data_IF_448759374905
#
_entry.id   IF_448759374905
#
_cell.length_a   1.000
_cell.length_b   1.000
_cell.length_c   1.000
_cell.angle_alpha   90.00
_cell.angle_beta   90.00
_cell.angle_gamma   90.00
#
_symmetry.space_group_name_H-M   'P 1'
#
loop_
_entity.id
_entity.type
_entity.pdbx_description
1 polymer ?
#
# COMPACT_ATOMS: atom_id res chain seq x y z
N UNK A 1 -16.81 66.38 30.08
CA UNK A 1 -17.91 66.75 30.00
C UNK A 1 -18.71 65.11 30.37
N UNK A 2 -18.98 65.00 31.30
CA UNK A 2 -19.70 64.43 32.67
C UNK A 2 -20.37 63.55 32.31
N UNK A 3 -20.39 62.35 33.25
CA UNK A 3 -21.15 62.54 34.63
C UNK A 3 -22.46 61.59 34.09
N UNK A 4 -22.56 60.48 34.63
CA UNK A 4 -22.52 59.80 36.29
C UNK A 4 -23.55 58.75 36.23
N UNK A 5 -22.82 57.98 37.50
CA UNK A 5 -23.31 57.15 38.07
C UNK A 5 -24.53 57.82 39.33
N UNK A 6 -25.53 57.38 39.57
CA UNK A 6 -25.31 56.54 40.86
C UNK A 6 -26.39 55.30 41.37
N UNK A 7 -26.03 54.32 41.86
CA UNK A 7 -26.09 53.84 43.77
C UNK A 7 -27.89 53.39 43.99
N UNK A 8 -27.80 52.69 44.52
CA UNK A 8 -28.84 52.05 46.00
C UNK A 8 -29.55 51.27 46.18
N UNK A 9 -29.16 50.34 47.28
CA UNK A 9 -29.06 49.81 48.46
C UNK A 9 -30.43 49.30 48.70
N UNK A 10 -29.99 47.89 49.84
CA UNK A 10 -30.45 47.66 50.96
C UNK A 10 -31.56 47.11 51.49
N UNK A 11 -31.94 46.33 51.63
CA UNK A 11 -31.90 45.60 53.51
C UNK A 11 -32.84 44.60 53.28
N UNK A 12 -31.92 43.47 54.44
CA UNK A 12 -32.16 42.95 55.40
C UNK A 12 -33.55 42.75 55.62
N UNK A 13 -33.80 41.20 55.80
CA UNK A 13 -33.55 40.54 57.00
C UNK A 13 -34.80 39.18 57.39
N UNK A 14 -33.87 38.58 58.19
CA UNK A 14 -34.83 37.36 59.53
C UNK A 14 -36.17 36.96 59.02
N UNK A 15 -35.91 35.45 59.27
CA UNK A 15 -35.65 34.94 60.41
C UNK A 15 -36.59 33.68 60.57
N UNK A 16 -35.99 32.63 61.28
CA UNK A 16 -36.72 31.45 61.95
C UNK A 16 -36.97 30.70 61.05
N UNK A 17 -36.97 29.09 61.18
CA UNK A 17 -36.64 28.21 62.40
C UNK A 17 -38.18 27.59 62.29
N UNK A 18 -37.85 26.20 61.54
CA UNK A 18 -38.78 25.24 62.26
C UNK A 18 -38.54 24.00 61.93
N UNK A 19 -38.13 22.79 62.72
CA UNK A 19 -37.80 21.23 62.47
C UNK A 19 -39.11 20.39 61.56
N UNK A 20 -37.57 19.47 61.15
CA UNK A 20 -37.93 18.23 61.21
C UNK A 20 -39.25 17.67 60.61
N UNK A 21 -38.87 16.27 59.28
CA UNK A 21 -39.31 15.05 60.30
C UNK A 21 -38.40 14.07 59.08
N UNK A 22 -37.68 13.41 59.53
CA UNK A 22 -37.42 11.83 58.67
C UNK A 22 -38.26 11.27 57.65
N UNK A 23 -37.94 11.39 56.57
CA UNK A 23 -38.84 9.99 55.67
C UNK A 23 -37.62 9.67 54.67
N UNK A 24 -37.04 8.33 54.67
CA UNK A 24 -36.22 7.98 53.93
C UNK A 24 -37.04 7.70 52.74
N UNK A 25 -36.10 8.13 51.53
CA UNK A 25 -36.49 8.06 50.08
C UNK A 25 -35.53 7.51 49.77
N UNK A 26 -35.53 6.29 48.81
CA UNK A 26 -34.55 5.33 48.45
C UNK A 26 -34.12 6.04 47.25
N UNK A 27 -32.94 6.70 47.18
CA UNK A 27 -32.40 7.40 45.76
C UNK A 27 -32.35 5.88 44.90
N UNK A 28 -32.67 5.39 44.31
CA UNK A 28 -32.71 4.74 43.16
C UNK A 28 -31.90 5.23 42.42
N UNK A 29 -30.53 4.74 42.29
CA UNK A 29 -29.48 5.31 41.09
C UNK A 29 -30.29 5.05 39.56
N UNK A 30 -31.13 6.25 39.38
CA UNK A 30 -31.10 5.78 37.54
C UNK A 30 -29.40 5.43 37.10
N UNK A 31 -29.26 4.42 36.86
CA UNK A 31 -28.47 3.59 36.23
C UNK A 31 -28.72 4.15 34.49
N UNK A 32 -28.13 4.79 34.02
CA UNK A 32 -28.47 5.25 32.37
C UNK A 32 -27.75 3.91 31.94
N UNK A 33 -28.74 3.33 31.61
CA UNK A 33 -28.36 1.96 30.54
C UNK A 33 -28.32 2.43 29.55
N UNK A 34 -26.88 2.73 29.71
CA UNK A 34 -26.21 3.91 28.02
C UNK A 34 -25.49 2.41 27.60
N UNK A 35 -25.62 1.10 27.78
CA UNK A 35 -24.61 0.01 27.12
C UNK A 35 -25.10 -1.17 26.43
N UNK A 36 -26.51 -0.94 26.30
CA UNK A 36 -27.38 -2.28 25.58
C UNK A 36 -27.66 -1.40 24.02
N UNK A 37 -27.44 -0.42 23.34
CA UNK A 37 -27.59 -0.14 21.93
C UNK A 37 -27.02 -0.48 21.17
N UNK A 38 -25.37 -1.03 21.41
CA UNK A 38 -24.43 -1.14 20.42
C UNK A 38 -24.37 -2.54 20.00
N UNK A 39 -25.45 -3.20 20.74
CA UNK A 39 -25.43 -4.96 20.23
C UNK A 39 -26.45 -5.04 18.86
N UNK A 40 -27.37 -4.23 18.98
CA UNK A 40 -28.59 -5.02 17.95
C UNK A 40 -28.46 -4.52 16.26
N UNK A 41 -27.28 -4.12 15.80
CA UNK A 41 -27.36 -3.67 14.65
C UNK A 41 -27.38 -5.37 13.67
N UNK A 42 -26.65 -6.19 14.04
CA UNK A 42 -26.22 -7.19 13.04
C UNK A 42 -27.35 -8.69 12.39
N UNK A 43 -28.64 -8.33 13.12
CA UNK A 43 -29.52 -10.14 13.05
C UNK A 43 -30.47 -9.73 11.54
N UNK A 44 -30.52 -8.59 10.83
CA UNK A 44 -31.13 -8.30 9.27
C UNK A 44 -30.55 -8.17 8.79
N UNK A 45 -29.38 -8.20 8.32
CA UNK A 45 -28.27 -8.03 7.14
C UNK A 45 -27.87 -8.86 6.09
N UNK A 46 -27.96 -10.39 6.93
CA UNK A 46 -27.58 -11.47 5.93
C UNK A 46 -28.29 -11.17 4.62
N UNK A 47 -29.57 -11.70 4.49
CA UNK A 47 -29.58 -11.41 3.00
C UNK A 47 -29.57 -10.54 1.93
N UNK A 48 -29.74 -8.95 2.79
CA UNK A 48 -29.67 -7.54 1.79
C UNK A 48 -28.29 -7.57 1.52
N UNK A 49 -27.13 -7.99 2.38
CA UNK A 49 -25.54 -7.94 2.07
C UNK A 49 -25.39 -8.91 0.95
N UNK A 50 -26.15 -10.32 0.86
CA UNK A 50 -26.42 -11.44 -0.47
C UNK A 50 -26.45 -10.59 -1.44
N UNK A 51 -27.44 -10.21 -1.38
CA UNK A 51 -28.39 -9.35 -2.33
C UNK A 51 -27.49 -8.08 -3.56
N UNK A 52 -26.80 -7.19 -2.52
CA UNK A 52 -25.63 -6.25 -2.77
C UNK A 52 -24.65 -6.93 -3.70
N UNK A 53 -24.13 -8.47 -3.06
CA UNK A 53 -22.96 -8.75 -3.58
C UNK A 53 -23.20 -9.99 -4.79
N UNK A 54 -24.44 -10.91 -5.23
CA UNK A 54 -24.89 -11.15 -6.21
C UNK A 54 -24.68 -10.76 -7.47
N UNK A 55 -25.17 -9.45 -8.09
CA UNK A 55 -24.24 -8.87 -9.42
C UNK A 55 -22.78 -9.03 -9.55
N UNK A 56 -21.98 -8.91 -8.57
CA UNK A 56 -20.19 -8.82 -8.57
C UNK A 56 -20.22 -10.67 -8.22
N UNK A 57 -20.78 -10.94 -7.86
CA UNK A 57 -20.64 -12.82 -7.83
C UNK A 57 -20.60 -12.99 -9.15
N UNK A 58 -21.58 -13.06 -9.50
CA UNK A 58 -22.33 -13.42 -11.14
C UNK A 58 -21.56 -13.13 -12.19
N UNK A 59 -20.75 -11.56 -11.94
CA UNK A 59 -20.08 -11.49 -13.23
C UNK A 59 -18.90 -12.39 -12.62
N UNK A 60 -18.45 -12.20 -11.57
CA UNK A 60 -17.42 -12.47 -11.68
C UNK A 60 -17.20 -14.77 -11.93
N UNK A 61 -18.33 -15.04 -11.98
CA UNK A 61 -18.68 -16.47 -11.74
C UNK A 61 -18.34 -16.73 -13.55
N UNK A 62 -19.43 -15.58 -14.31
CA UNK A 62 -19.57 -15.72 -16.18
C UNK A 62 -18.18 -15.38 -16.45
N UNK A 63 -17.50 -14.77 -16.10
CA UNK A 63 -16.48 -14.23 -16.49
C UNK A 63 -14.74 -14.35 -15.97
N UNK A 64 -14.59 -14.77 -14.87
CA UNK A 64 -13.44 -15.76 -14.15
C UNK A 64 -13.60 -16.89 -14.13
N UNK A 65 -14.33 -17.12 -13.21
CA UNK A 65 -14.53 -18.38 -12.64
C UNK A 65 -14.89 -19.59 -13.88
N UNK A 66 -16.01 -19.46 -14.73
CA UNK A 66 -16.06 -20.35 -15.85
C UNK A 66 -15.05 -20.64 -16.90
N UNK A 67 -14.44 -19.20 -17.06
CA UNK A 67 -13.48 -19.28 -18.38
C UNK A 67 -12.56 -20.18 -17.74
N UNK A 68 -11.98 -19.92 -16.19
CA UNK A 68 -10.72 -20.56 -15.30
C UNK A 68 -11.33 -22.28 -15.32
N UNK A 69 -12.44 -22.36 -14.96
CA UNK A 69 -13.08 -24.31 -15.15
C UNK A 69 -12.76 -24.54 -16.76
N UNK A 70 -12.86 -24.05 -17.58
CA UNK A 70 -13.07 -23.91 -18.94
C UNK A 70 -11.09 -24.37 -19.82
N UNK A 71 -10.78 -22.97 -19.18
CA UNK A 71 -8.84 -23.28 -19.30
C UNK A 71 -8.42 -24.22 -18.57
N UNK A 72 -8.46 -25.07 -17.24
CA UNK A 72 -8.05 -25.84 -16.37
C UNK A 72 -8.98 -26.85 -17.28
N UNK A 73 -9.92 -27.25 -17.72
CA UNK A 73 -10.39 -28.83 -18.62
C UNK A 73 -9.69 -28.65 -19.65
N UNK A 74 -9.44 -27.64 -20.70
CA UNK A 74 -8.60 -27.57 -22.10
C UNK A 74 -7.51 -27.96 -21.97
N UNK A 75 -7.07 -27.38 -20.98
CA UNK A 75 -5.33 -28.10 -20.34
C UNK A 75 -5.25 -29.40 -20.61
N UNK A 76 -6.28 -30.52 -20.37
CA UNK A 76 -6.14 -31.64 -20.78
C UNK A 76 -6.46 -32.63 -22.03
N UNK A 77 -6.24 -31.88 -22.88
CA UNK A 77 -6.53 -31.86 -24.32
C UNK A 77 -5.66 -31.32 -25.19
N UNK A 78 -5.79 -31.97 -26.47
CA UNK A 78 -4.72 -30.86 -27.87
C UNK A 78 -5.83 -30.38 -28.31
N UNK A 79 -6.96 -29.19 -27.90
CA UNK A 79 -7.05 -28.56 -28.39
C UNK A 79 -6.36 -27.17 -28.74
N UNK A 80 -7.50 -26.80 -30.09
CA UNK A 80 -6.50 -25.81 -30.76
C UNK A 80 -7.73 -24.95 -31.44
N UNK A 81 -7.41 -23.62 -31.43
CA UNK A 81 -8.30 -22.88 -32.38
C UNK A 81 -8.96 -23.13 -33.16
N UNK A 82 -8.43 -24.37 -34.08
CA UNK A 82 -9.03 -24.84 -35.40
C UNK A 82 -9.71 -26.13 -35.43
N UNK A 83 -9.32 -26.60 -34.05
CA UNK A 83 -10.21 -28.15 -33.44
C UNK A 83 -10.37 -28.43 -32.29
N UNK A 84 -11.64 -29.05 -32.26
CA UNK A 84 -11.95 -29.47 -31.03
C UNK A 84 -10.72 -30.60 -30.28
N UNK A 85 -10.48 -30.49 -29.28
CA UNK A 85 -9.34 -31.11 -28.71
C UNK A 85 -9.82 -32.48 -28.20
N UNK A 86 -9.28 -33.55 -28.42
CA UNK A 86 -9.52 -35.09 -27.93
C UNK A 86 -8.51 -34.94 -26.42
N UNK A 87 -9.21 -35.36 -25.43
CA UNK A 87 -8.47 -35.62 -23.99
C UNK A 87 -7.41 -36.62 -24.03
N UNK A 88 -6.03 -36.07 -24.04
CA UNK A 88 -4.96 -36.52 -23.54
C UNK A 88 -3.95 -36.64 -22.57
N UNK A 89 -4.82 -36.32 -21.41
CA UNK A 89 -4.48 -36.57 -20.19
C UNK A 89 -3.15 -35.44 -19.19
N UNK A 90 -2.25 -35.80 -19.18
CA UNK A 90 -1.14 -34.83 -18.74
C UNK A 90 0.29 -34.88 -19.81
N UNK A 91 -0.01 -35.36 -20.95
CA UNK A 91 0.69 -35.12 -22.24
C UNK A 91 1.00 -33.61 -22.22
N UNK A 92 -0.13 -32.66 -22.11
CA UNK A 92 0.60 -31.37 -22.37
C UNK A 92 1.05 -30.75 -21.53
N UNK A 93 1.40 -31.26 -20.22
CA UNK A 93 1.89 -30.89 -19.31
C UNK A 93 3.43 -31.85 -19.22
N UNK A 94 3.81 -32.53 -19.86
CA UNK A 94 4.94 -33.70 -20.13
C UNK A 94 5.50 -32.76 -21.04
N UNK A 95 5.14 -32.03 -22.65
CA UNK A 95 5.60 -31.11 -23.45
C UNK A 95 6.14 -29.96 -22.53
N UNK A 96 5.44 -29.31 -21.94
CA UNK A 96 5.51 -28.22 -21.69
C UNK A 96 6.79 -28.42 -20.68
N UNK A 97 7.03 -29.13 -19.41
CA UNK A 97 8.02 -29.48 -18.77
C UNK A 97 9.41 -30.22 -19.45
N UNK A 98 9.33 -30.45 -20.92
CA UNK A 98 10.26 -30.71 -22.07
C UNK A 98 10.64 -29.73 -22.63
N UNK A 99 10.41 -28.59 -22.36
CA UNK A 99 10.59 -27.52 -23.56
C UNK A 99 11.50 -26.33 -22.79
N UNK A 100 12.31 -26.17 -23.41
CA UNK A 100 12.90 -24.87 -22.78
C UNK A 100 13.09 -23.85 -22.37
N UNK A 101 12.13 -23.49 -23.33
CA UNK A 101 11.51 -21.86 -23.06
C UNK A 101 11.13 -21.81 -21.91
N UNK A 102 9.80 -22.91 -21.08
CA UNK A 102 9.37 -22.99 -20.21
C UNK A 102 10.34 -23.15 -18.99
N UNK A 103 11.58 -23.63 -19.21
CA UNK A 103 12.68 -23.58 -18.29
C UNK A 103 13.72 -22.26 -17.89
N UNK A 104 13.35 -21.76 -19.14
CA UNK A 104 13.75 -19.95 -19.60
C UNK A 104 13.03 -19.29 -18.88
N UNK A 105 12.09 -19.13 -18.79
CA UNK A 105 10.74 -18.42 -18.34
C UNK A 105 10.71 -18.52 -16.76
N UNK A 106 11.00 -19.53 -16.26
CA UNK A 106 10.66 -20.17 -14.83
C UNK A 106 12.26 -19.56 -14.18
N UNK A 107 13.29 -19.41 -14.93
CA UNK A 107 14.48 -18.92 -14.56
C UNK A 107 14.67 -17.31 -14.61
N UNK A 108 13.57 -16.68 -15.53
CA UNK A 108 14.19 -15.11 -15.38
C UNK A 108 12.85 -14.68 -14.49
N UNK A 109 11.62 -15.74 -14.49
CA UNK A 109 10.62 -15.45 -13.60
C UNK A 109 11.05 -15.15 -12.05
N UNK A 110 11.74 -15.82 -11.61
CA UNK A 110 12.23 -16.60 -10.77
C UNK A 110 13.30 -15.45 -10.28
N UNK A 111 14.27 -15.35 -10.95
CA UNK A 111 15.46 -13.91 -10.92
C UNK A 111 15.07 -12.52 -10.60
N UNK A 112 13.58 -12.51 -11.27
CA UNK A 112 12.91 -11.20 -11.33
C UNK A 112 12.17 -10.95 -9.65
N UNK A 113 11.53 -12.22 -9.22
CA UNK A 113 11.19 -12.10 -7.95
C UNK A 113 12.36 -11.91 -7.42
N UNK A 114 12.90 -12.44 -7.21
CA UNK A 114 14.29 -12.59 -6.23
C UNK A 114 15.06 -11.21 -6.03
N UNK A 115 15.40 -10.95 -7.59
CA UNK A 115 16.04 -9.34 -7.44
C UNK A 115 14.82 -7.85 -7.14
N UNK A 116 13.82 -7.88 -7.82
CA UNK A 116 12.74 -6.87 -7.58
C UNK A 116 12.12 -7.07 -6.40
N UNK A 117 11.75 -7.80 -5.76
CA UNK A 117 10.83 -7.89 -4.65
C UNK A 117 11.59 -7.03 -2.83
N UNK A 118 12.50 -7.45 -3.17
CA UNK A 118 13.52 -7.36 -1.88
C UNK A 118 13.72 -5.29 -2.10
N UNK A 119 14.01 -5.08 -3.26
CA UNK A 119 14.51 -3.49 -3.63
C UNK A 119 13.03 -3.01 -3.64
N UNK A 120 11.81 -3.52 -3.71
CA UNK A 120 10.58 -3.20 -3.85
C UNK A 120 10.23 -2.53 -2.48
N UNK A 121 10.78 -3.45 -1.44
CA UNK A 121 10.12 -3.76 0.12
C UNK A 121 10.83 -2.33 0.58
N UNK A 122 12.40 -2.55 0.33
CA UNK A 122 13.19 -2.00 0.98
C UNK A 122 13.73 -0.48 0.66
N UNK A 123 13.93 -0.02 -0.56
CA UNK A 123 14.03 1.24 -1.26
C UNK A 123 12.83 2.17 -1.07
N UNK A 124 11.44 1.80 -0.73
CA UNK A 124 10.23 2.37 -0.57
C UNK A 124 10.23 3.09 0.67
N UNK A 125 11.01 2.20 1.39
CA UNK A 125 10.44 2.54 2.91
C UNK A 125 11.46 3.48 3.58
N UNK A 126 12.62 3.13 3.26
CA UNK A 126 14.26 3.67 3.15
C UNK A 126 13.80 5.00 2.63
N UNK A 127 13.18 5.45 1.50
CA UNK A 127 12.65 6.52 1.22
C UNK A 127 11.44 7.53 1.64
N UNK A 128 10.17 7.07 2.23
CA UNK A 128 10.01 7.16 2.69
C UNK A 128 10.01 7.55 4.54
N UNK A 129 10.77 7.31 4.89
CA UNK A 129 11.62 7.69 6.33
C UNK A 129 12.46 8.91 5.95
N UNK A 130 12.77 8.81 5.10
CA UNK A 130 13.93 10.24 4.49
C UNK A 130 12.63 11.37 3.94
N UNK A 131 12.01 11.49 3.19
CA UNK A 131 10.83 12.22 3.31
C UNK A 131 9.65 12.16 4.00
N UNK A 132 9.63 11.48 5.06
CA UNK A 132 8.52 11.87 6.06
C UNK A 132 8.07 12.93 7.33
N UNK A 133 9.37 14.20 6.56
CA UNK A 133 8.84 15.57 7.05
C UNK A 133 8.07 16.51 6.38
N UNK A 134 8.03 17.62 7.21
CA UNK A 134 7.07 18.49 6.85
C UNK A 134 7.51 19.89 6.04
N UNK A 135 8.72 19.20 5.48
CA UNK A 135 9.15 20.41 4.72
C UNK A 135 8.94 20.72 3.43
N UNK A 136 8.67 21.86 2.45
CA UNK A 136 8.22 22.26 1.14
C UNK A 136 9.37 21.43 0.53
N UNK A 137 10.81 21.47 0.74
CA UNK A 137 11.52 20.44 -0.58
C UNK A 137 10.94 19.02 0.21
N UNK A 138 10.90 18.48 1.25
CA UNK A 138 10.50 17.16 0.84
C UNK A 138 9.27 16.78 0.31
N UNK A 139 8.05 17.81 0.48
CA UNK A 139 7.08 17.58 -0.53
C UNK A 139 7.59 17.54 -2.05
N UNK A 140 8.29 18.02 -2.77
CA UNK A 140 8.97 18.55 -4.08
C UNK A 140 9.50 17.30 -4.27
N UNK A 141 10.26 16.26 -3.27
CA UNK A 141 10.89 14.87 -3.25
C UNK A 141 9.79 13.79 -3.33
N UNK A 142 8.95 13.84 -2.41
CA UNK A 142 7.88 13.31 -2.89
C UNK A 142 6.89 12.84 -3.99
N UNK A 143 6.46 14.58 -5.07
CA UNK A 143 5.90 14.70 -5.65
C UNK A 143 7.00 14.26 -7.12
N UNK A 144 8.00 14.25 -6.71
CA UNK A 144 9.04 13.90 -8.12
C UNK A 144 8.91 12.55 -8.16
N UNK A 145 9.22 11.96 -6.97
CA UNK A 145 9.12 10.35 -6.77
C UNK A 145 8.07 9.48 -7.28
N UNK A 146 6.51 10.43 -6.79
CA UNK A 146 5.67 9.80 -7.55
C UNK A 146 5.09 9.97 -8.85
N UNK A 147 5.99 10.83 -9.59
CA UNK A 147 5.74 11.67 -11.29
C UNK A 147 5.76 10.40 -12.03
N UNK A 148 6.42 8.99 -11.49
CA UNK A 148 6.81 7.75 -12.60
C UNK A 148 5.02 6.92 -12.47
N UNK A 149 4.61 7.12 -11.51
CA UNK A 149 3.11 6.35 -11.14
C UNK A 149 2.14 6.82 -12.17
N UNK A 150 2.07 8.23 -12.23
CA UNK A 150 1.09 8.67 -12.86
C UNK A 150 1.43 8.63 -14.46
N UNK A 151 2.63 8.50 -14.98
CA UNK A 151 2.74 8.45 -16.44
C UNK A 151 2.31 7.17 -16.90
N UNK A 152 1.78 6.91 -18.35
CA UNK A 152 1.50 6.18 -18.61
C UNK A 152 2.38 4.57 -18.97
N UNK A 153 2.11 3.85 -19.10
CA UNK A 153 3.09 2.26 -18.65
C UNK A 153 4.09 2.61 -20.46
N UNK A 154 2.84 2.99 -20.97
CA UNK A 154 3.16 2.68 -22.55
C UNK A 154 4.45 4.05 -22.85
N UNK A 155 3.74 5.06 -22.16
CA UNK A 155 5.00 6.35 -22.64
C UNK A 155 6.42 6.21 -21.77
N UNK A 156 5.97 5.41 -20.84
CA UNK A 156 7.16 4.87 -20.22
C UNK A 156 7.78 4.00 -20.43
N UNK A 157 7.81 2.69 -21.09
CA UNK A 157 7.90 2.05 -22.17
C UNK A 157 9.15 2.24 -23.42
N UNK A 158 8.43 3.52 -24.14
CA UNK A 158 8.42 4.09 -24.89
C UNK A 158 9.65 5.35 -24.60
N UNK A 159 10.05 5.94 -23.56
CA UNK A 159 11.11 6.85 -23.26
C UNK A 159 12.18 6.09 -22.72
N UNK A 160 11.91 4.61 -21.85
CA UNK A 160 13.00 3.93 -21.75
C UNK A 160 13.77 3.69 -22.81
N UNK A 161 12.88 2.81 -23.94
CA UNK A 161 13.19 2.12 -25.09
C UNK A 161 14.20 3.27 -25.97
N UNK A 162 14.22 4.77 -25.84
CA UNK A 162 14.81 5.52 -26.39
C UNK A 162 16.03 5.63 -25.62
N UNK A 163 16.18 6.16 -24.62
CA UNK A 163 16.89 5.90 -23.38
C UNK A 163 18.43 5.02 -23.21
N UNK A 164 17.60 3.43 -23.83
CA UNK A 164 18.68 2.07 -23.32
C UNK A 164 18.84 2.11 -24.93
N UNK A 165 18.63 2.44 -25.87
CA UNK A 165 18.60 2.20 -27.58
C UNK A 165 20.24 2.31 -27.64
N UNK A 166 20.68 1.44 -28.34
CA UNK A 166 22.23 1.58 -28.60
C UNK A 166 22.54 2.92 -29.20
N UNK A 167 22.16 4.06 -29.59
CA UNK A 167 22.04 5.30 -29.45
C UNK A 167 21.44 6.41 -28.47
N UNK A 168 21.20 5.67 -28.10
CA UNK A 168 20.35 6.23 -26.60
C UNK A 168 21.09 6.97 -25.79
N UNK A 169 20.87 7.44 -24.74
CA UNK A 169 21.51 8.90 -24.07
C UNK A 169 22.33 7.88 -22.91
N UNK A 170 21.82 6.88 -22.34
CA UNK A 170 22.84 5.86 -21.61
C UNK A 170 24.21 5.65 -22.38
N UNK A 171 23.99 5.13 -23.34
CA UNK A 171 24.75 4.45 -24.34
C UNK A 171 26.08 6.03 -24.60
N UNK A 172 25.42 6.76 -24.89
CA UNK A 172 26.00 8.15 -25.17
C UNK A 172 26.80 8.99 -24.26
N UNK A 173 26.30 8.89 -23.03
CA UNK A 173 26.92 9.46 -21.84
C UNK A 173 28.10 8.44 -21.45
N UNK A 174 28.08 7.38 -21.27
CA UNK A 174 28.67 6.35 -20.79
C UNK A 174 30.41 6.77 -21.79
N UNK A 175 29.92 6.68 -23.22
CA UNK A 175 30.70 6.88 -24.38
C UNK A 175 31.49 7.89 -24.35
N UNK A 176 30.75 9.08 -23.75
CA UNK A 176 31.36 10.68 -23.88
C UNK A 176 32.68 10.94 -22.68
N UNK A 177 32.58 9.84 -21.61
CA UNK A 177 33.40 10.03 -20.42
C UNK A 177 34.71 8.46 -20.39
N UNK A 178 34.09 8.00 -21.35
CA UNK A 178 35.43 7.11 -22.07
C UNK A 178 34.97 5.72 -21.70
N UNK A 179 33.43 5.64 -20.62
CA UNK A 179 33.72 4.11 -19.68
C UNK A 179 33.07 3.01 -20.91
N UNK A 180 33.07 2.99 -22.00
CA UNK A 180 32.83 1.84 -23.12
C UNK A 180 33.50 2.26 -24.36
N UNK A 181 33.75 1.58 -24.79
CA UNK A 181 34.21 1.29 -26.35
C UNK A 181 33.59 0.79 -27.41
N UNK A 182 32.03 0.60 -26.90
CA UNK A 182 31.09 -0.21 -27.81
C UNK A 182 30.01 -0.12 -26.94
N UNK A 183 28.67 0.05 -28.43
CA UNK A 183 27.45 0.32 -27.40
C UNK A 183 26.58 -0.94 -26.56
N UNK A 184 26.01 -1.06 -25.68
CA UNK A 184 25.82 -1.51 -24.73
C UNK A 184 24.46 -2.23 -25.23
N UNK A 185 24.38 -3.72 -25.89
CA UNK A 185 22.80 -3.64 -26.24
C UNK A 185 21.70 -3.96 -25.38
N UNK A 186 21.52 -3.10 -24.28
CA UNK A 186 20.38 -3.46 -23.45
C UNK A 186 19.21 -3.88 -23.50
N UNK A 187 18.48 -3.74 -24.84
CA UNK A 187 17.61 -4.32 -25.27
C UNK A 187 16.76 -5.60 -26.32
N UNK A 188 18.81 -5.89 -26.42
CA UNK A 188 18.70 -7.01 -27.29
C UNK A 188 19.80 -8.53 -26.69
N UNK A 189 20.51 -7.93 -25.79
CA UNK A 189 20.53 -9.12 -24.68
C UNK A 189 20.05 -9.59 -24.08
N UNK A 190 19.38 -10.71 -23.52
CA UNK A 190 19.01 -11.40 -22.67
C UNK A 190 18.81 -11.05 -21.61
N UNK A 191 19.76 -10.77 -21.22
CA UNK A 191 20.54 -10.73 -19.35
C UNK A 191 20.39 -8.92 -19.25
N UNK A 192 20.63 -8.50 -20.20
CA UNK A 192 20.89 -7.23 -19.67
C UNK A 192 19.50 -6.19 -20.16
N UNK A 193 18.76 -6.93 -21.11
CA UNK A 193 17.23 -6.48 -20.97
C UNK A 193 16.34 -7.04 -20.06
N UNK A 194 16.58 -8.24 -18.96
CA UNK A 194 16.15 -9.00 -18.04
C UNK A 194 16.27 -7.71 -16.99
N UNK A 195 17.60 -7.20 -16.64
CA UNK A 195 18.15 -6.69 -15.34
C UNK A 195 17.41 -4.87 -16.29
N UNK A 196 17.36 -4.69 -17.52
CA UNK A 196 16.62 -3.08 -17.73
C UNK A 196 15.50 -3.19 -17.43
N UNK A 197 14.60 -3.99 -17.25
CA UNK A 197 13.41 -3.89 -16.91
C UNK A 197 13.08 -4.43 -15.31
N UNK A 198 13.73 -4.89 -15.04
CA UNK A 198 13.46 -5.15 -13.62
C UNK A 198 13.92 -3.46 -12.99
N UNK A 199 15.07 -2.86 -13.36
CA UNK A 199 15.57 -1.65 -12.95
C UNK A 199 14.27 -0.69 -13.68
N UNK A 200 13.43 -0.50 -14.10
CA UNK A 200 12.48 0.21 -14.95
C UNK A 200 10.97 -0.32 -13.85
N UNK A 201 11.03 -1.26 -13.70
CA UNK A 201 10.15 -1.74 -12.76
C UNK A 201 10.21 -1.32 -11.16
N UNK A 202 11.20 -1.22 -10.17
CA UNK A 202 11.51 -0.65 -9.03
C UNK A 202 11.34 0.55 -9.16
N UNK A 203 11.90 1.34 -10.25
CA UNK A 203 12.11 2.92 -10.60
C UNK A 203 10.24 3.34 -10.82
N UNK A 204 9.93 2.59 -11.61
CA UNK A 204 8.17 2.91 -11.67
C UNK A 204 7.17 3.02 -10.32
N UNK A 205 7.60 1.68 -9.57
CA UNK A 205 7.04 0.79 -8.13
C UNK A 205 7.23 1.72 -7.10
N UNK A 206 8.64 2.78 -6.78
CA UNK A 206 9.20 3.31 -5.72
C UNK A 206 8.39 4.30 -5.10
N UNK A 207 7.78 5.56 -6.35
CA UNK A 207 6.69 6.30 -5.97
C UNK A 207 5.31 5.75 -5.16
N UNK A 208 5.18 4.92 -5.87
CA UNK A 208 4.06 4.05 -5.38
C UNK A 208 4.09 3.60 -3.68
N UNK A 209 5.09 2.76 -3.66
CA UNK A 209 5.27 1.87 -2.60
C UNK A 209 5.86 2.86 -1.64
N UNK A 210 6.71 3.84 -1.85
CA UNK A 210 7.11 5.08 -0.59
C UNK A 210 5.69 6.17 -0.39
N UNK A 211 4.46 6.32 -0.52
CA UNK A 211 3.39 6.64 -0.51
C UNK A 211 2.70 6.42 0.86
N UNK A 212 2.16 4.66 0.27
CA UNK A 212 1.83 3.25 1.14
C UNK A 212 2.99 3.58 2.82
N UNK A 213 4.08 3.63 2.53
CA UNK A 213 4.52 3.44 3.76
C UNK A 213 4.90 5.10 4.57
N UNK A 214 4.88 5.95 3.93
CA UNK A 214 4.33 7.00 4.48
C UNK A 214 3.26 7.56 5.31
N UNK A 215 2.49 6.54 4.86
CA UNK A 215 0.88 6.43 5.07
C UNK A 215 0.96 5.61 6.87
N UNK A 216 1.73 4.63 6.35
CA UNK A 216 1.77 3.48 7.54
C UNK A 216 2.96 4.58 8.44
N UNK A 217 3.93 5.12 8.60
CA UNK A 217 4.86 5.73 9.12
C UNK A 217 4.08 6.92 10.30
N UNK A 218 3.27 7.37 9.36
CA UNK A 218 2.08 8.64 10.12
C UNK A 218 1.32 8.04 11.26
N UNK A 219 1.05 6.73 11.38
CA UNK A 219 0.44 5.85 12.44
C UNK A 219 1.44 5.29 13.47
N UNK A 220 2.87 5.71 13.21
CA UNK A 220 3.71 5.12 14.52
C UNK A 220 3.68 6.70 15.73
N UNK A 221 3.40 5.77 16.57
CA UNK A 221 3.63 6.90 18.07
C UNK A 221 5.07 7.80 17.68
N UNK A 222 4.94 9.15 17.86
CA UNK A 222 6.29 9.52 17.57
C UNK A 222 7.33 9.83 19.45
N UNK A 223 6.28 9.33 20.67
CA UNK A 223 6.92 8.86 21.51
C UNK A 223 7.81 7.79 21.48
N UNK A 224 8.16 6.69 20.80
CA UNK A 224 8.84 5.58 20.51
C UNK A 224 10.59 5.96 19.78
N UNK A 225 9.78 7.47 19.18
CA UNK A 225 10.87 8.03 18.59
C UNK A 225 11.99 8.71 19.40
N UNK A 226 11.04 9.56 20.26
CA UNK A 226 11.99 10.77 21.68
C UNK A 226 12.37 9.62 22.56
N UNK A 227 11.27 8.57 22.83
CA UNK A 227 12.21 7.13 23.87
C UNK A 227 13.84 6.62 23.33
N UNK A 228 13.89 6.14 21.76
CA UNK A 228 14.43 5.69 21.27
C UNK A 228 15.68 7.15 21.41
N UNK A 229 15.72 8.24 21.08
CA UNK A 229 16.32 9.19 21.07
C UNK A 229 17.04 9.53 22.73
N UNK A 230 16.47 9.22 23.46
CA UNK A 230 16.75 9.74 25.08
C UNK A 230 17.77 8.11 25.48
N UNK A 231 17.72 6.94 24.91
CA UNK A 231 18.23 6.16 24.65
C UNK A 231 20.12 6.03 23.79
N UNK A 232 19.59 7.18 23.52
CA UNK A 232 20.92 7.05 22.76
C UNK A 232 21.40 6.09 20.76
N UNK A 233 20.07 6.04 21.11
CA UNK A 233 19.53 5.11 19.51
C UNK A 233 19.86 6.40 18.21
N UNK A 234 21.33 5.85 17.38
CA UNK A 234 21.31 6.71 16.58
C UNK A 234 20.17 5.90 15.38
N UNK A 235 20.53 7.01 13.84
CA UNK A 235 19.26 6.85 13.18
C UNK A 235 19.17 5.63 12.59
N UNK A 236 20.55 4.73 12.12
CA UNK A 236 19.94 3.53 11.82
C UNK A 236 19.40 2.15 12.69
N UNK A 237 20.21 2.53 14.46
CA UNK A 237 19.07 1.95 15.16
C UNK A 237 17.35 1.81 15.05
N UNK A 238 17.41 3.72 15.71
CA UNK A 238 15.77 3.66 14.82
C UNK A 238 15.11 3.39 13.91
N UNK A 239 15.86 3.44 12.72
CA UNK A 239 14.99 2.41 11.46
C UNK A 239 14.83 1.01 11.96
N UNK A 240 16.18 0.56 12.05
CA UNK A 240 15.61 -1.13 12.77
C UNK A 240 14.87 -1.30 13.26
N UNK A 241 14.98 -0.70 14.28
CA UNK A 241 14.04 -0.97 15.97
C UNK A 241 12.58 -0.27 15.98
N UNK A 242 12.29 0.58 15.48
CA UNK A 242 11.03 1.54 16.06
C UNK A 242 10.50 1.73 14.34
N UNK A 243 11.17 2.13 13.44
CA UNK A 243 10.42 2.32 12.20
C UNK A 243 10.02 1.27 11.52
N UNK A 244 10.91 -0.12 11.27
CA UNK A 244 10.90 -1.53 10.51
C UNK A 244 9.54 -1.85 11.05
N UNK A 245 9.85 -2.15 12.62
CA UNK A 245 8.45 -2.75 13.10
C UNK A 245 7.85 -2.37 13.43
N UNK A 246 7.17 -1.03 13.61
CA UNK A 246 6.25 -0.26 13.88
C UNK A 246 5.37 -0.28 12.43
N UNK A 247 6.04 -0.16 11.40
CA UNK A 247 5.32 -0.47 9.74
C UNK A 247 4.69 -1.61 9.69
N UNK A 248 5.35 -2.68 10.25
CA UNK A 248 4.67 -4.26 10.61
C UNK A 248 3.24 -4.40 11.19
N UNK A 249 3.60 -3.53 12.39
CA UNK A 249 2.29 -3.56 13.42
C UNK A 249 1.28 -3.28 12.73
N UNK A 250 1.29 -2.03 11.66
CA UNK A 250 -0.01 -1.36 11.41
C UNK A 250 -0.62 -2.41 10.86
N UNK A 251 -0.53 -3.48 10.31
CA UNK A 251 -1.28 -4.31 9.99
C UNK A 251 -2.33 -5.28 10.46
N UNK A 252 -2.56 -4.72 11.97
CA UNK A 252 -3.72 -5.20 13.22
C UNK A 252 -4.40 -4.44 13.47
#
# INVERSE_FOLDING_TARGET
MSESTPTGSTTSARGSSSKAAARGGSRRHAGVDVVDEEHRIHEGTGFAAWLFVLPALAVALVFVIAPFINTVRLSFTDATFARPGTFVGLEQYRKMLADPAVHTGLLNSSLYVICVVPFMVILPLILASLVSGNSKILSFFRASFYLPVVVSTVIVGLVWTNILAPKGVVNAALKSVNAIKEYIPFLTDRWLLLFSAMMITIWTGLGYYMIIYLAALANIDPGLYEAAEIDGAGVVRRFLHVTVPGVRSTDR
#
